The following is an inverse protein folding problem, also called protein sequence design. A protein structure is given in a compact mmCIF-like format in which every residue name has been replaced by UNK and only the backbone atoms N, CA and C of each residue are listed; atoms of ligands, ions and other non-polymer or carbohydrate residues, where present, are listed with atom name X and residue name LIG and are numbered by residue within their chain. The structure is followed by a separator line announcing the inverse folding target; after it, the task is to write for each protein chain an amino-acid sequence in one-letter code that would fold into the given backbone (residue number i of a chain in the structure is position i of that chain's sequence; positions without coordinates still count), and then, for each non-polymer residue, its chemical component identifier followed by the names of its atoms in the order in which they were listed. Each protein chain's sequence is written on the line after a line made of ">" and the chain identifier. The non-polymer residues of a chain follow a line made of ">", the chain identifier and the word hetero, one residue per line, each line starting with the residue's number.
data_IF_750547352218
#
_entry.id   IF_750547352218
#
_cell.length_a   1.000
_cell.length_b   1.000
_cell.length_c   1.000
_cell.angle_alpha   90.00
_cell.angle_beta   90.00
_cell.angle_gamma   90.00
#
_symmetry.space_group_name_H-M   'P 1'
#
loop_
_entity.id
_entity.type
_entity.pdbx_description
1 polymer ?
#
# COMPACT_ATOMS: atom_id res chain seq x y z
N UNK A 1 -0.07 -47.19 9.88
CA UNK A 1 0.84 -46.15 9.50
C UNK A 1 0.72 -45.16 10.28
N UNK A 2 1.50 -44.54 10.78
CA UNK A 2 1.28 -43.07 11.80
C UNK A 2 1.17 -41.79 11.12
N UNK A 3 0.25 -41.16 11.15
CA UNK A 3 -0.02 -39.63 10.30
C UNK A 3 0.60 -38.99 11.30
N UNK A 4 1.51 -38.47 10.88
CA UNK A 4 2.22 -36.97 11.24
C UNK A 4 1.26 -35.66 10.93
N UNK A 5 0.35 -36.05 10.48
CA UNK A 5 -0.96 -34.73 10.28
C UNK A 5 -1.16 -34.71 11.46
N UNK A 6 -1.85 -35.30 12.37
CA UNK A 6 -2.59 -35.46 13.40
C UNK A 6 -1.67 -34.51 14.43
N UNK A 7 -2.00 -33.48 15.58
CA UNK A 7 -1.30 -32.96 16.43
C UNK A 7 -0.17 -33.47 16.85
N UNK A 8 -0.95 -34.53 17.84
CA UNK A 8 -0.43 -35.44 19.02
C UNK A 8 0.85 -35.76 18.14
N UNK A 9 1.05 -36.65 16.85
CA UNK A 9 2.10 -36.73 16.50
C UNK A 9 3.33 -36.14 16.23
N UNK A 10 2.63 -34.95 15.61
CA UNK A 10 3.77 -33.91 15.19
C UNK A 10 4.32 -32.97 16.41
N UNK A 11 3.40 -33.18 17.93
CA UNK A 11 4.20 -32.89 19.20
C UNK A 11 5.31 -33.62 19.71
N UNK A 12 4.90 -34.48 19.59
CA UNK A 12 5.56 -35.95 20.11
C UNK A 12 7.04 -35.65 19.12
N UNK A 13 7.05 -35.41 18.18
CA UNK A 13 7.85 -35.66 16.96
C UNK A 13 9.18 -34.58 17.06
N UNK A 14 8.29 -33.20 17.36
CA UNK A 14 8.84 -32.10 17.61
C UNK A 14 9.83 -32.06 18.74
N UNK A 15 9.05 -32.36 19.65
CA UNK A 15 10.16 -33.13 21.28
C UNK A 15 10.68 -34.04 21.32
N UNK A 16 11.30 -34.94 20.06
CA UNK A 16 12.02 -35.57 20.19
C UNK A 16 13.19 -35.29 19.49
N UNK A 17 12.91 -34.33 18.06
CA UNK A 17 14.04 -33.76 17.57
C UNK A 17 14.56 -31.92 18.31
N UNK A 18 14.20 -31.40 19.25
CA UNK A 18 14.13 -30.39 20.15
C UNK A 18 14.84 -31.05 21.28
N UNK A 19 14.84 -32.02 21.97
CA UNK A 19 15.32 -32.49 22.87
C UNK A 19 16.26 -33.85 22.65
N UNK A 20 17.49 -33.98 23.66
CA UNK A 20 18.01 -35.52 23.64
C UNK A 20 18.77 -35.84 24.90
N UNK A 21 18.15 -36.65 25.72
CA UNK A 21 17.50 -37.74 25.59
C UNK A 21 15.76 -37.44 26.15
N UNK A 22 14.99 -37.89 25.46
CA UNK A 22 13.47 -36.97 25.61
C UNK A 22 12.87 -38.69 26.59
N UNK A 23 12.21 -38.42 27.65
CA UNK A 23 11.26 -39.24 28.27
C UNK A 23 9.96 -39.31 27.72
N UNK A 24 9.76 -40.74 26.90
CA UNK A 24 8.32 -40.63 26.54
C UNK A 24 7.46 -41.45 27.22
N UNK A 25 6.71 -40.91 28.06
CA UNK A 25 5.40 -42.28 29.00
C UNK A 25 4.11 -42.04 28.15
N UNK A 26 3.29 -43.45 28.41
CA UNK A 26 2.35 -43.64 27.77
C UNK A 26 1.95 -44.40 26.81
N UNK A 27 0.98 -45.13 26.92
CA UNK A 27 0.76 -46.19 25.74
C UNK A 27 0.46 -46.23 24.19
N UNK A 28 -0.01 -44.96 24.36
CA UNK A 28 -0.40 -43.84 22.87
C UNK A 28 0.88 -43.65 21.94
N UNK A 29 1.91 -43.67 22.55
CA UNK A 29 2.86 -43.39 21.64
C UNK A 29 3.91 -44.45 21.45
N UNK A 30 3.25 -45.62 21.79
CA UNK A 30 4.69 -46.84 21.37
C UNK A 30 4.01 -47.44 20.08
N UNK A 31 3.56 -46.93 19.26
CA UNK A 31 3.40 -47.11 17.88
C UNK A 31 4.52 -46.13 16.94
N UNK A 32 4.91 -45.29 17.95
CA UNK A 32 5.61 -44.36 16.86
C UNK A 32 7.13 -44.94 17.65
N UNK A 33 7.32 -45.19 19.22
CA UNK A 33 8.48 -45.71 19.44
C UNK A 33 8.97 -46.78 18.81
N UNK A 34 7.96 -47.90 18.74
CA UNK A 34 8.08 -49.19 17.55
C UNK A 34 8.73 -48.99 16.43
N UNK A 35 7.84 -48.44 16.11
CA UNK A 35 8.45 -47.84 14.19
C UNK A 35 9.75 -47.49 14.26
N UNK A 36 9.82 -46.10 15.17
CA UNK A 36 11.11 -46.10 15.44
C UNK A 36 12.60 -46.88 15.64
N UNK A 37 12.47 -47.54 16.91
CA UNK A 37 13.16 -48.48 17.02
C UNK A 37 13.43 -50.14 16.21
N UNK A 38 12.25 -50.72 15.30
CA UNK A 38 12.09 -51.35 14.63
C UNK A 38 13.25 -50.99 13.66
N UNK A 39 12.93 -50.00 12.88
CA UNK A 39 14.00 -49.19 11.60
C UNK A 39 15.44 -48.75 12.43
N UNK A 40 15.56 -48.84 13.98
CA UNK A 40 17.26 -48.25 14.66
C UNK A 40 17.28 -46.82 14.11
N UNK A 41 15.91 -45.78 14.30
CA UNK A 41 15.95 -44.55 14.27
C UNK A 41 16.21 -44.17 15.38
N UNK A 42 15.92 -44.87 16.60
CA UNK A 42 15.95 -44.48 18.23
C UNK A 42 16.82 -45.47 19.45
N UNK A 43 17.79 -44.62 19.42
CA UNK A 43 18.17 -45.49 20.51
C UNK A 43 17.80 -45.58 22.27
N UNK A 44 17.30 -46.55 22.47
CA UNK A 44 16.98 -46.62 24.18
C UNK A 44 17.57 -46.47 25.33
N UNK A 45 17.79 -45.22 26.14
CA UNK A 45 18.74 -44.92 27.06
C UNK A 45 17.89 -45.65 28.83
N UNK A 46 17.34 -46.55 28.86
CA UNK A 46 16.32 -47.30 29.66
C UNK A 46 14.98 -47.51 29.42
N UNK A 47 13.80 -47.69 30.23
CA UNK A 47 12.78 -48.21 30.22
C UNK A 47 11.62 -47.59 29.22
N UNK A 48 11.92 -45.68 29.21
CA UNK A 48 11.43 -45.09 29.20
C UNK A 48 11.90 -43.64 28.18
N UNK A 49 13.42 -43.57 27.96
CA UNK A 49 14.06 -42.60 27.89
C UNK A 49 14.64 -43.10 26.44
N UNK A 50 14.49 -41.89 25.62
CA UNK A 50 15.06 -42.30 23.97
C UNK A 50 16.04 -41.45 23.69
N UNK A 51 16.49 -41.38 22.54
CA UNK A 51 17.73 -40.45 22.02
C UNK A 51 17.24 -41.15 20.08
N UNK A 52 17.14 -39.71 19.39
CA UNK A 52 17.24 -40.03 18.21
C UNK A 52 18.98 -40.38 17.18
N UNK A 53 18.54 -41.33 16.63
CA UNK A 53 19.69 -41.44 15.46
C UNK A 53 20.29 -40.67 14.66
N UNK A 54 21.17 -40.35 14.01
CA UNK A 54 20.94 -38.61 12.76
C UNK A 54 20.07 -39.11 11.64
N UNK A 55 20.20 -40.73 11.21
CA UNK A 55 18.89 -41.24 10.66
C UNK A 55 17.57 -40.74 10.96
N UNK A 56 17.19 -41.25 12.39
CA UNK A 56 16.22 -40.98 12.72
C UNK A 56 15.77 -39.13 12.98
N UNK A 57 16.49 -38.40 13.11
CA UNK A 57 16.38 -36.99 12.85
C UNK A 57 16.56 -36.62 11.48
N UNK A 58 16.80 -37.11 10.47
CA UNK A 58 16.47 -37.01 8.97
C UNK A 58 14.86 -37.75 8.92
N UNK A 59 14.31 -38.77 9.40
CA UNK A 59 13.67 -39.07 8.85
C UNK A 59 12.19 -38.52 9.24
N UNK A 60 12.02 -37.90 10.64
CA UNK A 60 11.54 -37.36 11.57
C UNK A 60 11.22 -36.03 10.72
N UNK A 61 12.16 -35.54 10.47
CA UNK A 61 12.64 -34.04 9.70
C UNK A 61 11.90 -33.69 8.83
N UNK A 62 11.84 -34.98 7.65
CA UNK A 62 11.19 -35.31 6.04
C UNK A 62 9.54 -35.73 6.55
N UNK A 63 9.38 -36.49 7.93
CA UNK A 63 7.93 -37.12 7.82
C UNK A 63 7.08 -35.77 8.25
N UNK A 64 7.91 -34.82 8.81
CA UNK A 64 7.20 -33.55 9.57
C UNK A 64 7.05 -32.97 8.26
N UNK A 65 8.04 -31.95 7.72
CA UNK A 65 7.79 -31.63 6.28
C UNK A 65 6.63 -32.22 5.26
N UNK A 66 6.58 -33.19 5.21
CA UNK A 66 5.78 -34.04 4.21
C UNK A 66 4.39 -33.48 4.83
N UNK A 67 4.40 -34.07 6.25
CA UNK A 67 2.86 -33.77 6.40
C UNK A 67 2.34 -32.01 6.98
N UNK A 68 3.41 -31.43 6.60
CA UNK A 68 3.30 -30.02 6.48
C UNK A 68 3.18 -29.41 5.30
N UNK A 69 3.67 -30.01 3.96
CA UNK A 69 2.80 -30.00 2.90
C UNK A 69 1.57 -30.26 2.54
N UNK A 70 1.39 -31.86 2.91
CA UNK A 70 0.26 -32.43 2.84
C UNK A 70 -1.30 -31.47 3.81
N UNK A 71 -0.68 -30.65 4.70
CA UNK A 71 -1.72 -30.26 5.10
C UNK A 71 -1.28 -28.95 5.23
N UNK A 72 -0.91 -28.07 4.23
CA UNK A 72 -0.86 -26.66 3.49
C UNK A 72 -2.10 -26.66 3.05
N UNK A 73 -2.65 -24.95 3.46
CA UNK A 73 -3.96 -25.00 2.55
C UNK A 73 -3.90 -24.91 1.06
N UNK A 74 -4.36 -25.55 -0.29
CA UNK A 74 -4.32 -24.70 -1.50
C UNK A 74 -3.90 -23.60 -1.70
N UNK A 75 -3.43 -23.30 -1.91
CA UNK A 75 -2.74 -22.36 -3.03
C UNK A 75 -4.59 -21.36 -3.05
N UNK A 76 -4.57 -20.33 -2.92
CA UNK A 76 -6.00 -19.79 -2.58
C UNK A 76 -6.92 -19.61 -4.17
N UNK A 77 -5.75 -19.45 -5.33
CA UNK A 77 -6.73 -19.67 -6.45
C UNK A 77 -6.62 -20.82 -7.00
N UNK A 78 -6.47 -21.82 -7.03
CA UNK A 78 -6.83 -23.29 -6.78
C UNK A 78 -7.69 -24.07 -6.00
N UNK A 79 -7.68 -23.05 -4.50
CA UNK A 79 -8.92 -23.36 -4.23
C UNK A 79 -10.23 -22.50 -4.48
N UNK A 80 -10.33 -21.46 -5.11
CA UNK A 80 -11.45 -20.69 -5.59
C UNK A 80 -11.73 -21.35 -6.99
N UNK A 81 -11.31 -21.83 -7.65
CA UNK A 81 -10.76 -22.12 -8.96
C UNK A 81 -11.68 -23.83 -8.61
N UNK A 82 -11.28 -24.05 -7.67
CA UNK A 82 -12.62 -25.92 -7.18
C UNK A 82 -13.64 -25.35 -6.85
N UNK A 83 -13.96 -24.22 -6.26
CA UNK A 83 -15.10 -23.81 -5.60
C UNK A 83 -16.08 -22.91 -7.09
N UNK A 84 -15.37 -23.35 -7.78
CA UNK A 84 -16.04 -22.24 -8.94
C UNK A 84 -16.19 -20.94 -9.44
N UNK A 85 -15.15 -20.57 -8.57
CA UNK A 85 -15.01 -18.84 -8.09
C UNK A 85 -13.86 -18.26 -9.20
N UNK A 86 -13.76 -17.47 -9.94
CA UNK A 86 -12.57 -16.68 -10.15
C UNK A 86 -12.27 -15.49 -9.60
N UNK A 87 -10.95 -14.89 -9.59
CA UNK A 87 -10.25 -13.24 -9.17
C UNK A 87 -10.48 -12.57 -10.42
N UNK A 88 -11.20 -11.65 -10.23
CA UNK A 88 -11.55 -10.59 -11.54
C UNK A 88 -9.92 -9.98 -11.42
N UNK A 89 -9.23 -9.45 -12.42
CA UNK A 89 -8.44 -8.73 -12.96
C UNK A 89 -7.66 -7.63 -11.73
N UNK A 90 -8.85 -7.03 -11.40
CA UNK A 90 -8.44 -6.36 -10.17
C UNK A 90 -9.10 -6.51 -9.12
N UNK A 91 -8.39 -6.51 -7.94
CA UNK A 91 -9.00 -7.53 -6.60
C UNK A 91 -8.28 -6.85 -5.67
N UNK A 92 -9.24 -6.48 -4.52
CA UNK A 92 -9.08 -5.82 -3.30
C UNK A 92 -8.46 -6.06 -2.80
N UNK A 93 -7.39 -5.45 -1.95
CA UNK A 93 -5.82 -6.16 -1.29
C UNK A 93 -6.00 -6.36 -0.14
N UNK A 94 -7.16 -6.39 0.64
CA UNK A 94 -7.67 -7.14 1.68
C UNK A 94 -8.20 -8.45 1.66
N UNK A 95 -8.72 -8.41 0.60
CA UNK A 95 -9.71 -9.82 0.44
C UNK A 95 -8.44 -10.32 -0.47
N UNK A 96 -7.49 -10.03 -0.57
CA UNK A 96 -6.07 -11.04 -1.21
C UNK A 96 -5.54 -11.22 -0.20
N UNK A 97 -5.17 -10.70 1.08
CA UNK A 97 -4.66 -10.45 2.39
C UNK A 97 -4.99 -11.39 2.89
N UNK A 98 -6.60 -11.22 3.15
CA UNK A 98 -7.79 -12.59 3.48
C UNK A 98 -7.12 -14.09 3.07
N UNK A 99 -7.37 -14.11 1.84
CA UNK A 99 -7.35 -15.62 1.43
C UNK A 99 -5.96 -16.04 1.41
N UNK A 100 -4.44 -15.22 1.40
CA UNK A 100 -3.50 -15.77 1.90
C UNK A 100 -3.01 -15.66 3.31
N UNK A 101 -4.47 -15.46 4.41
CA UNK A 101 -4.10 -15.26 5.68
C UNK A 101 -3.26 -14.44 5.90
N UNK A 102 -2.92 -13.54 5.72
CA UNK A 102 -2.06 -12.45 6.02
C UNK A 102 -2.93 -11.57 7.37
N UNK A 103 -1.91 -11.12 8.09
CA UNK A 103 -2.59 -10.80 9.30
C UNK A 103 -2.99 -9.23 9.17
N UNK A 104 -2.24 -9.03 8.10
CA UNK A 104 -1.82 -7.60 7.67
C UNK A 104 -1.75 -7.16 5.79
N UNK A 105 -2.22 -5.73 5.42
CA UNK A 105 -2.41 -5.59 4.03
C UNK A 105 -0.59 -5.49 3.74
N UNK A 106 0.00 -6.15 3.57
CA UNK A 106 1.45 -6.19 3.27
C UNK A 106 1.72 -7.51 2.34
N UNK A 107 2.35 -6.93 1.00
CA UNK A 107 2.54 -7.45 -0.05
C UNK A 107 4.11 -6.92 -0.49
N UNK A 108 5.24 -8.12 0.00
CA UNK A 108 6.25 -8.01 -1.16
C UNK A 108 6.55 -7.48 -2.46
N UNK A 109 7.52 -7.08 -2.52
CA UNK A 109 7.75 -6.69 -4.33
C UNK A 109 7.40 -8.13 -5.13
N UNK A 110 8.44 -8.91 -4.69
CA UNK A 110 8.31 -10.64 -5.21
C UNK A 110 6.69 -11.08 -5.40
N UNK A 111 5.78 -10.82 -4.16
CA UNK A 111 4.45 -11.01 -4.06
C UNK A 111 3.45 -10.63 -4.86
N UNK A 112 3.87 -9.01 -5.15
CA UNK A 112 3.22 -8.17 -6.03
C UNK A 112 3.26 -8.55 -7.58
N UNK A 113 4.59 -8.96 -7.97
CA UNK A 113 5.34 -9.27 -9.32
C UNK A 113 4.20 -10.52 -9.63
N UNK A 114 3.99 -11.67 -9.00
CA UNK A 114 3.58 -12.85 -8.91
C UNK A 114 2.30 -12.73 -9.07
N UNK A 115 1.08 -11.47 -9.15
CA UNK A 115 0.19 -11.62 -8.89
C UNK A 115 -0.14 -10.81 -10.21
N UNK A 116 1.00 -9.96 -10.25
CA UNK A 116 0.86 -9.58 -12.04
C UNK A 116 0.96 -9.96 -13.12
N UNK A 117 1.86 -11.23 -12.78
CA UNK A 117 2.29 -12.47 -13.41
C UNK A 117 1.23 -13.30 -13.45
N UNK A 118 0.35 -12.99 -12.83
CA UNK A 118 -0.85 -13.87 -12.90
C UNK A 118 -2.09 -13.13 -13.28
N UNK A 119 -1.61 -12.00 -14.14
CA UNK A 119 -3.20 -11.23 -14.44
C UNK A 119 -3.86 -10.55 -13.44
N UNK A 120 -3.44 -10.47 -11.72
CA UNK A 120 -3.98 -10.21 -10.77
C UNK A 120 -3.55 -8.20 -10.60
N UNK A 121 -4.12 -7.39 -10.23
CA UNK A 121 -3.65 -6.21 -10.24
C UNK A 121 -4.22 -5.81 -8.71
N UNK A 122 -3.98 -5.58 -7.66
CA UNK A 122 -4.50 -5.10 -6.27
C UNK A 122 -5.02 -3.33 -6.34
N UNK A 123 -5.63 -3.54 -5.77
CA UNK A 123 -7.00 -2.03 -5.44
C UNK A 123 -6.90 -1.62 -4.18
N UNK A 124 -6.53 -0.77 -3.60
CA UNK A 124 -6.98 -0.43 -2.28
C UNK A 124 -8.46 -0.32 -2.02
N UNK A 125 -9.36 0.32 -3.34
CA UNK A 125 -10.56 0.72 -3.14
C UNK A 125 -11.10 2.02 -2.58
N UNK A 126 -10.15 2.29 -2.34
CA UNK A 126 -10.00 3.97 -2.34
C UNK A 126 -11.03 4.91 -2.44
N UNK A 127 -11.29 6.10 -2.19
CA UNK A 127 -12.09 7.00 -3.20
C UNK A 127 -10.73 8.11 -3.44
N UNK A 128 -11.08 8.33 -4.79
CA UNK A 128 -10.21 9.46 -5.52
C UNK A 128 -11.44 10.30 -5.64
N UNK A 129 -11.09 11.41 -4.53
CA UNK A 129 -11.57 13.02 -4.80
C UNK A 129 -11.92 13.99 -5.97
N UNK A 130 -12.21 14.67 -6.47
CA UNK A 130 -12.48 15.94 -7.58
C UNK A 130 -13.05 17.03 -7.26
N UNK A 131 -12.22 18.29 -7.22
CA UNK A 131 -12.97 19.17 -7.43
C UNK A 131 -12.02 20.24 -8.45
N UNK A 132 -12.91 21.53 -9.10
CA UNK A 132 -12.84 22.35 -10.35
C UNK A 132 -14.10 23.07 -9.73
N UNK A 133 -13.36 24.60 -10.83
CA UNK A 133 -13.88 25.58 -10.47
C UNK A 133 -15.19 25.34 -12.04
N UNK A 134 -14.91 24.71 -12.76
CA UNK A 134 -15.76 24.39 -14.27
C UNK A 134 -16.14 22.66 -14.29
N UNK A 135 -17.28 22.63 -15.54
CA UNK A 135 -17.41 21.46 -15.60
C UNK A 135 -16.43 20.71 -15.93
N UNK A 136 -16.66 19.43 -16.06
CA UNK A 136 -15.92 18.56 -16.69
C UNK A 136 -17.02 16.94 -17.07
N UNK A 137 -16.33 16.38 -17.98
CA UNK A 137 -17.20 15.06 -17.80
C UNK A 137 -16.19 13.80 -17.80
N UNK A 138 -16.25 12.52 -17.58
CA UNK A 138 -15.69 11.84 -17.54
C UNK A 138 -15.60 10.53 -18.65
N UNK A 139 -15.10 10.51 -19.44
CA UNK A 139 -15.02 9.23 -20.45
C UNK A 139 -13.87 8.06 -20.82
N UNK A 140 -15.46 7.02 -20.31
CA UNK A 140 -14.17 5.54 -20.20
C UNK A 140 -14.44 4.72 -21.10
N UNK A 141 -13.41 3.87 -21.48
CA UNK A 141 -13.01 3.03 -22.27
C UNK A 141 -14.14 2.13 -22.78
N UNK A 142 -14.92 1.75 -22.12
CA UNK A 142 -16.60 1.20 -22.29
C UNK A 142 -17.18 2.02 -23.24
N UNK A 143 -17.20 3.58 -23.54
CA UNK A 143 -18.08 4.75 -24.34
C UNK A 143 -18.88 5.07 -23.48
N UNK A 144 -18.90 4.86 -21.99
CA UNK A 144 -19.71 5.74 -21.25
C UNK A 144 -18.74 6.97 -20.89
N UNK A 145 -19.81 8.50 -21.17
CA UNK A 145 -19.68 9.41 -20.84
C UNK A 145 -20.60 9.87 -19.29
N UNK A 146 -19.85 10.29 -18.67
CA UNK A 146 -20.51 10.71 -17.13
C UNK A 146 -20.22 12.14 -17.20
N UNK A 147 -21.08 13.10 -17.48
CA UNK A 147 -21.30 14.37 -16.73
C UNK A 147 -20.96 14.54 -15.24
N UNK A 148 -20.38 15.37 -14.65
CA UNK A 148 -19.62 15.46 -13.57
C UNK A 148 -20.21 16.99 -12.97
N UNK A 149 -20.95 18.08 -13.79
CA UNK A 149 -21.27 19.20 -13.23
C UNK A 149 -22.78 18.89 -12.75
N UNK A 150 -23.33 18.28 -12.30
CA UNK A 150 -24.74 18.01 -11.27
C UNK A 150 -23.88 17.83 -10.28
N UNK A 151 -22.93 16.84 -10.10
CA UNK A 151 -21.96 16.51 -8.34
C UNK A 151 -21.34 17.92 -8.12
N UNK A 152 -20.51 18.20 -8.90
CA UNK A 152 -20.00 19.33 -8.91
C UNK A 152 -20.85 20.67 -7.97
N UNK A 153 -21.92 20.65 -9.19
CA UNK A 153 -23.30 21.92 -8.60
C UNK A 153 -23.56 21.67 -7.21
N UNK A 154 -23.81 20.24 -6.94
CA UNK A 154 -24.64 19.86 -5.73
C UNK A 154 -23.99 19.53 -4.64
N UNK A 155 -22.46 18.90 -4.86
CA UNK A 155 -22.01 18.18 -3.70
C UNK A 155 -20.44 18.93 -3.49
N UNK A 156 -20.65 19.80 -4.61
CA UNK A 156 -18.95 20.59 -5.05
C UNK A 156 -17.78 19.95 -5.01
N UNK A 157 -17.88 18.70 -4.96
CA UNK A 157 -17.22 17.55 -5.64
C UNK A 157 -17.50 16.28 -6.51
N UNK A 158 -16.67 15.27 -6.78
CA UNK A 158 -16.93 14.10 -7.47
C UNK A 158 -15.88 13.02 -6.64
N UNK A 159 -16.36 12.11 -6.24
CA UNK A 159 -15.67 11.40 -5.49
C UNK A 159 -15.80 9.89 -6.40
N UNK A 160 -14.91 9.14 -6.79
CA UNK A 160 -14.89 7.92 -7.59
C UNK A 160 -14.21 6.73 -7.25
N UNK A 161 -14.34 5.57 -6.98
CA UNK A 161 -14.06 4.61 -6.46
C UNK A 161 -12.82 4.49 -7.39
N UNK A 162 -11.38 3.92 -6.90
CA UNK A 162 -10.42 3.59 -7.66
C UNK A 162 -10.78 2.83 -8.71
N UNK A 163 -11.44 1.56 -8.41
CA UNK A 163 -11.82 0.54 -9.38
C UNK A 163 -12.65 1.04 -10.53
N UNK A 164 -13.88 2.29 -10.33
CA UNK A 164 -14.04 2.78 -11.61
C UNK A 164 -13.28 3.33 -12.31
N UNK A 165 -12.01 4.19 -11.67
CA UNK A 165 -11.06 4.63 -12.47
C UNK A 165 -10.57 3.61 -13.17
N UNK A 166 -10.29 2.26 -12.79
CA UNK A 166 -9.98 1.82 -13.74
C UNK A 166 -9.93 1.69 -15.11
N UNK A 167 -11.22 2.37 -15.78
CA UNK A 167 -12.04 2.24 -17.19
C UNK A 167 -11.80 3.99 -17.42
N UNK A 168 -11.08 4.92 -16.57
CA UNK A 168 -10.94 6.32 -16.97
C UNK A 168 -10.05 6.35 -18.43
N UNK A 169 -10.70 6.56 -18.90
CA UNK A 169 -10.01 6.90 -20.62
C UNK A 169 -9.31 8.32 -20.71
N UNK A 170 -10.67 9.52 -20.26
CA UNK A 170 -10.69 10.86 -20.85
C UNK A 170 -10.99 11.55 -19.64
N UNK A 171 -10.59 13.06 -19.39
CA UNK A 171 -11.27 14.47 -18.77
C UNK A 171 -11.33 15.27 -19.67
N UNK A 172 -12.74 15.47 -20.36
CA UNK A 172 -13.07 16.53 -20.96
C UNK A 172 -13.80 17.63 -20.49
N UNK A 173 -12.71 18.60 -20.43
CA UNK A 173 -13.03 19.71 -19.81
C UNK A 173 -14.74 20.33 -20.86
N UNK A 174 -15.62 20.92 -19.66
CA UNK A 174 -16.86 21.44 -20.60
C UNK A 174 -16.64 22.59 -21.16
N UNK A 175 -15.56 23.78 -20.89
CA UNK A 175 -15.39 24.97 -21.82
C UNK A 175 -13.77 25.68 -21.35
N UNK A 176 -13.29 26.14 -22.19
CA UNK A 176 -11.69 26.18 -21.99
C UNK A 176 -11.03 24.70 -22.44
N UNK A 177 -9.80 25.19 -21.60
CA UNK A 177 -9.10 23.95 -21.20
C UNK A 177 -8.64 23.59 -19.79
N UNK A 178 -8.02 22.39 -19.54
CA UNK A 178 -7.48 22.14 -18.20
C UNK A 178 -6.09 22.45 -17.97
N UNK A 179 -5.61 23.92 -18.11
CA UNK A 179 -4.28 24.33 -17.44
C UNK A 179 -3.21 23.40 -16.23
N UNK A 180 -3.92 23.31 -15.18
CA UNK A 180 -3.18 22.85 -14.08
C UNK A 180 -4.01 21.74 -13.03
N UNK A 181 -3.07 20.70 -12.57
CA UNK A 181 -3.70 19.97 -11.70
C UNK A 181 -3.08 19.87 -10.29
N UNK A 182 -3.49 20.31 -9.06
CA UNK A 182 -3.28 20.28 -7.99
C UNK A 182 -3.49 19.10 -7.66
N UNK A 183 -2.90 18.41 -6.62
CA UNK A 183 -3.00 17.13 -5.97
C UNK A 183 -2.72 17.69 -4.27
N UNK A 184 -3.21 16.85 -3.40
CA UNK A 184 -3.00 16.79 -1.82
C UNK A 184 -3.11 16.08 -1.30
N UNK A 185 -2.95 15.55 -0.61
CA UNK A 185 -2.95 14.41 0.45
C UNK A 185 -3.45 15.08 1.93
N UNK A 186 -3.59 16.00 1.79
CA UNK A 186 -4.61 16.63 3.17
C UNK A 186 -6.28 16.87 2.67
N UNK A 187 -7.40 16.32 3.81
CA UNK A 187 -8.52 16.71 3.59
C UNK A 187 -9.10 18.07 3.72
N UNK A 188 -8.21 18.29 4.80
CA UNK A 188 -8.68 19.75 4.88
C UNK A 188 -8.04 20.59 4.11
N UNK A 189 -6.69 20.79 3.64
CA UNK A 189 -6.50 21.33 2.40
C UNK A 189 -7.58 21.09 0.92
N UNK A 190 -7.72 20.25 0.73
CA UNK A 190 -8.75 19.72 -0.46
C UNK A 190 -10.29 20.09 -0.07
N UNK A 191 -10.67 20.45 0.74
CA UNK A 191 -12.04 21.19 1.38
C UNK A 191 -12.23 22.41 0.75
N UNK A 192 -10.35 23.12 1.80
CA UNK A 192 -10.99 24.32 1.88
C UNK A 192 -9.97 25.35 0.22
N UNK A 193 -8.99 24.59 -0.54
CA UNK A 193 -8.30 25.43 -1.35
C UNK A 193 -9.44 26.23 -2.58
N UNK A 194 -9.50 27.62 -2.22
CA UNK A 194 -9.92 27.93 -3.49
C UNK A 194 -9.58 27.82 -4.81
N UNK A 195 -10.35 27.26 -6.16
CA UNK A 195 -10.09 27.13 -7.44
C UNK A 195 -10.11 28.02 -8.27
N UNK A 196 -8.97 28.03 -8.77
CA UNK A 196 -9.12 29.16 -10.20
C UNK A 196 -9.59 28.17 -11.36
N UNK A 197 -10.59 28.73 -12.73
CA UNK A 197 -10.62 28.48 -13.66
C UNK A 197 -9.36 27.70 -14.62
N UNK A 198 -9.92 26.45 -14.91
CA UNK A 198 -8.69 25.64 -15.72
C UNK A 198 -7.73 24.52 -14.78
N UNK A 199 -8.64 24.47 -13.88
CA UNK A 199 -7.70 23.76 -12.45
C UNK A 199 -8.32 22.78 -12.23
N UNK A 200 -7.89 21.32 -11.99
CA UNK A 200 -8.52 20.16 -11.42
C UNK A 200 -7.65 20.08 -10.46
N UNK A 201 -8.56 20.34 -8.79
CA UNK A 201 -7.55 20.11 -7.68
C UNK A 201 -8.10 18.67 -7.43
N UNK A 202 -7.37 17.30 -6.66
CA UNK A 202 -7.20 15.75 -6.88
C UNK A 202 -6.83 15.89 -4.93
N UNK A 203 -7.85 15.39 -4.71
CA UNK A 203 -7.55 14.16 -3.45
C UNK A 203 -6.88 13.28 -3.65
N UNK A 204 -5.21 12.63 -3.38
CA UNK A 204 -4.77 11.51 -3.43
C UNK A 204 -4.75 10.86 -1.89
N UNK A 205 -5.40 9.72 -1.56
CA UNK A 205 -5.44 8.77 -0.66
C UNK A 205 -3.58 8.37 -0.43
N UNK A 206 -3.19 7.97 0.29
CA UNK A 206 -1.97 7.45 0.33
C UNK A 206 -1.47 5.82 0.02
N UNK A 207 -2.87 5.58 0.08
CA UNK A 207 -2.83 4.19 -0.23
C UNK A 207 -3.30 3.67 -1.47
N UNK A 208 -3.29 5.18 -2.32
CA UNK A 208 -3.93 4.80 -4.49
C UNK A 208 -3.46 4.59 -5.16
N UNK A 209 -1.95 4.13 -5.16
CA UNK A 209 -1.17 4.78 -6.32
C UNK A 209 -2.31 4.31 -8.11
N UNK A 210 -3.03 3.57 -7.89
CA UNK A 210 -3.29 3.33 -9.44
C UNK A 210 -4.31 4.49 -10.17
N UNK A 211 -4.91 4.89 -8.76
CA UNK A 211 -6.06 5.49 -8.84
C UNK A 211 -5.79 6.75 -9.41
N UNK A 212 -4.60 7.38 -8.99
CA UNK A 212 -3.50 8.76 -9.57
C UNK A 212 -2.91 8.67 -11.12
N UNK A 213 -2.42 7.36 -11.08
CA UNK A 213 -2.27 6.93 -12.71
C UNK A 213 -3.32 6.78 -13.44
N UNK A 214 -4.35 6.39 -13.01
CA UNK A 214 -5.31 6.53 -14.13
C UNK A 214 -5.95 8.38 -14.28
N UNK A 215 -5.62 9.26 -13.74
CA UNK A 215 -6.16 10.50 -13.67
C UNK A 215 -4.99 11.11 -14.66
N UNK A 216 -3.48 11.05 -13.94
CA UNK A 216 -2.23 11.21 -15.22
C UNK A 216 -2.72 10.37 -16.82
N UNK A 217 -3.32 9.49 -16.58
CA UNK A 217 -3.23 9.14 -18.68
C UNK A 217 -4.68 9.75 -19.03
N UNK A 218 -5.60 9.79 -17.94
CA UNK A 218 -6.78 10.67 -18.77
C UNK A 218 -6.51 11.97 -18.88
N UNK A 219 -5.50 12.85 -18.35
CA UNK A 219 -5.39 14.23 -18.85
C UNK A 219 -4.49 14.70 -19.83
N UNK A 220 -4.50 15.63 -20.68
CA UNK A 220 -3.29 15.99 -21.40
C UNK A 220 -2.05 16.32 -21.25
N UNK A 221 -0.66 15.74 -21.77
CA UNK A 221 0.90 15.82 -21.22
C UNK A 221 0.90 16.71 -21.00
N UNK A 222 0.63 17.62 -21.12
CA UNK A 222 1.35 19.56 -21.15
C UNK A 222 0.51 20.50 -19.86
N UNK A 223 -0.01 19.29 -19.31
CA UNK A 223 -1.05 19.79 -18.08
C UNK A 223 0.22 20.37 -17.02
N UNK A 224 0.21 21.00 -16.10
CA UNK A 224 1.10 21.80 -14.84
C UNK A 224 0.77 21.25 -13.61
N UNK A 225 1.26 20.35 -13.23
CA UNK A 225 1.03 19.54 -11.33
C UNK A 225 2.19 20.72 -10.76
N UNK A 226 1.32 20.73 -10.03
CA UNK A 226 1.54 21.24 -8.14
C UNK A 226 0.80 20.36 -7.16
N UNK A 227 1.46 19.95 -6.40
CA UNK A 227 1.39 19.47 -4.87
C UNK A 227 1.45 20.23 -3.80
N UNK A 228 0.52 20.24 -2.99
CA UNK A 228 0.08 20.87 -2.07
C UNK A 228 -0.06 19.82 -0.58
N UNK A 229 1.12 20.39 -0.29
CA UNK A 229 1.15 19.24 0.96
C UNK A 229 1.69 19.74 2.23
N UNK A 230 2.17 19.34 3.92
CA UNK A 230 2.61 20.15 4.51
C UNK A 230 4.20 20.97 3.98
N UNK A 231 4.37 22.17 4.74
CA UNK A 231 5.97 22.35 4.72
C UNK A 231 6.79 21.94 5.56
N UNK A 232 7.17 20.77 5.11
CA UNK A 232 8.00 20.30 6.07
C UNK A 232 9.10 19.06 5.24
N UNK A 233 9.99 18.31 5.98
CA UNK A 233 10.68 17.54 5.04
C UNK A 233 10.01 16.24 4.99
N UNK A 234 9.04 16.01 5.38
CA UNK A 234 8.26 14.64 4.59
C UNK A 234 7.37 15.37 3.75
N UNK A 235 6.81 16.86 3.70
CA UNK A 235 6.07 17.20 2.35
C UNK A 235 7.16 17.67 1.30
N UNK A 236 8.59 17.36 0.89
CA UNK A 236 9.68 17.65 0.30
C UNK A 236 9.68 15.91 -0.26
N UNK A 237 9.79 15.22 0.84
CA UNK A 237 9.43 13.79 0.51
C UNK A 237 8.62 13.01 -0.56
N UNK A 238 7.56 13.73 -0.05
CA UNK A 238 5.95 13.47 -0.95
C UNK A 238 5.94 13.41 -2.34
N UNK A 239 6.35 15.25 -2.29
CA UNK A 239 6.59 16.02 -3.85
C UNK A 239 7.58 14.90 -4.37
N UNK A 240 8.52 14.67 -3.95
CA UNK A 240 9.33 14.07 -5.02
C UNK A 240 9.15 12.66 -5.26
N UNK A 241 7.92 11.95 -4.34
CA UNK A 241 7.71 10.46 -4.27
C UNK A 241 6.05 10.35 -5.40
N UNK A 242 5.31 12.15 -5.57
CA UNK A 242 4.18 12.01 -6.77
C UNK A 242 5.64 12.34 -7.89
N UNK A 243 6.40 13.29 -8.05
CA UNK A 243 6.83 13.32 -9.07
C UNK A 243 7.44 12.19 -9.66
N UNK A 244 7.96 11.59 -9.44
CA UNK A 244 8.53 10.04 -10.00
C UNK A 244 6.98 9.19 -10.27
N UNK A 245 6.01 9.25 -9.42
CA UNK A 245 5.16 8.21 -9.73
C UNK A 245 4.26 8.89 -11.12
N UNK A 246 4.30 10.15 -10.75
CA UNK A 246 3.45 10.65 -12.26
C UNK A 246 4.87 10.72 -13.35
N UNK A 247 6.20 10.08 -13.30
CA UNK A 247 7.14 10.05 -14.31
C UNK A 247 7.43 11.66 -15.14
N UNK A 248 6.98 12.58 -14.34
CA UNK A 248 7.12 13.95 -14.58
C UNK A 248 7.16 14.76 -14.05
N UNK A 249 8.10 16.12 -13.87
CA UNK A 249 7.94 17.33 -12.33
C UNK A 249 6.75 17.89 -11.84
N UNK A 250 6.83 17.93 -10.58
CA UNK A 250 5.41 18.78 -10.15
C UNK A 250 6.33 19.36 -9.38
N UNK A 251 5.70 20.66 -9.05
CA UNK A 251 5.49 21.56 -8.19
C UNK A 251 5.48 22.16 -7.00
N UNK A 252 5.81 22.28 -6.24
CA UNK A 252 5.45 22.33 -5.09
C UNK A 252 4.22 23.39 -4.84
N UNK A 253 2.95 23.78 -4.59
CA UNK A 253 2.05 24.63 -4.29
C UNK A 253 1.76 25.36 -3.09
N UNK A 254 2.74 26.62 -2.80
CA UNK A 254 2.95 27.87 -1.95
C UNK A 254 1.98 28.65 -2.07
N UNK A 255 1.89 29.30 -0.70
CA UNK A 255 1.77 30.40 -0.71
C UNK A 255 2.48 31.52 -1.04
N UNK A 256 2.27 32.65 -1.66
CA UNK A 256 2.97 34.08 -2.23
C UNK A 256 3.53 34.44 -1.57
N UNK A 257 3.01 34.32 -0.37
CA UNK A 257 3.88 35.36 0.69
C UNK A 257 4.12 34.55 1.86
N UNK A 258 4.86 34.03 2.18
CA UNK A 258 5.06 32.43 3.29
C UNK A 258 5.93 33.31 4.54
N UNK A 259 6.57 33.90 4.14
CA UNK A 259 7.39 34.34 5.55
C UNK A 259 6.56 35.59 6.71
N UNK A 260 4.99 35.83 6.68
CA UNK A 260 4.28 36.41 7.09
C UNK A 260 3.38 35.10 7.85
N UNK A 261 3.37 34.44 6.66
CA UNK A 261 2.80 32.84 7.44
C UNK A 261 3.16 32.31 8.61
N UNK A 262 4.72 31.64 8.05
CA UNK A 262 5.59 31.32 8.88
C UNK A 262 5.42 32.00 9.99
N UNK A 263 5.53 33.31 10.33
CA UNK A 263 5.98 33.82 11.50
C UNK A 263 4.81 33.86 12.38
N UNK A 264 3.41 33.30 11.83
CA UNK A 264 2.49 33.21 12.72
C UNK A 264 1.90 32.48 12.92
N UNK A 265 2.17 31.22 12.33
CA UNK A 265 1.54 29.92 11.78
C UNK A 265 2.77 28.63 12.20
N UNK A 266 3.60 28.97 11.98
CA UNK A 266 5.33 27.52 11.92
C UNK A 266 4.68 27.10 13.28
N UNK A 267 5.16 25.98 13.26
CA UNK A 267 5.40 25.01 14.05
C UNK A 267 6.34 24.50 14.44
N UNK A 268 6.82 24.35 15.22
CA UNK A 268 8.02 23.63 15.42
C UNK A 268 8.25 22.30 15.40
N UNK A 269 9.36 21.45 14.77
CA UNK A 269 9.61 20.28 13.98
C UNK A 269 10.24 19.29 15.35
N UNK A 270 9.29 18.96 16.37
CA UNK A 270 9.61 18.39 17.54
C UNK A 270 9.82 16.75 17.81
N UNK A 271 9.15 16.05 17.07
CA UNK A 271 9.28 14.74 16.24
C UNK A 271 9.35 14.70 15.17
N UNK A 272 9.36 15.48 14.22
CA UNK A 272 10.21 15.46 12.53
C UNK A 272 11.58 15.31 12.41
N UNK A 273 11.88 14.22 11.92
CA UNK A 273 12.87 14.13 10.88
C UNK A 273 13.80 16.02 10.53
N UNK A 274 14.96 16.11 11.12
CA UNK A 274 15.18 17.30 10.94
C UNK A 274 15.36 17.66 9.25
N UNK A 275 15.49 18.74 9.04
CA UNK A 275 16.16 19.48 7.18
C UNK A 275 17.14 19.21 7.12
N UNK A 276 17.49 18.19 5.83
CA UNK A 276 18.38 18.02 5.34
C UNK A 276 18.49 18.85 3.74
N UNK A 277 19.14 20.23 4.01
CA UNK A 277 19.31 20.55 2.74
C UNK A 277 20.09 19.94 1.81
N UNK A 278 21.05 19.01 1.76
CA UNK A 278 21.58 18.41 0.65
C UNK A 278 20.50 17.22 -0.23
N UNK A 279 19.18 17.39 0.33
CA UNK A 279 18.23 16.26 -0.10
C UNK A 279 17.05 17.15 -0.93
N UNK A 280 17.13 18.71 -0.60
CA UNK A 280 16.23 19.23 -0.82
C UNK A 280 16.90 19.50 -2.48
N UNK A 281 15.49 19.68 -3.57
CA UNK A 281 15.85 20.23 -4.99
C UNK A 281 16.08 21.44 -5.09
N UNK A 282 17.43 21.28 -5.66
CA UNK A 282 17.80 23.06 -5.65
C UNK A 282 16.83 24.26 -6.14
N UNK A 283 15.88 23.96 -7.19
CA UNK A 283 14.53 24.92 -7.15
C UNK A 283 13.98 25.47 -5.86
N UNK A 284 13.75 24.27 -4.60
CA UNK A 284 13.27 24.56 -3.77
C UNK A 284 14.28 25.13 -2.85
N UNK A 285 15.18 25.35 -2.48
CA UNK A 285 16.21 25.59 -1.25
C UNK A 285 16.27 26.62 -0.93
N UNK A 286 15.54 27.90 -1.57
CA UNK A 286 15.39 29.23 -1.04
C UNK A 286 14.16 29.14 -0.09
N UNK A 287 13.21 28.41 -0.49
CA UNK A 287 11.75 28.15 0.40
C UNK A 287 12.53 27.50 1.52
N UNK A 288 13.15 26.46 1.70
CA UNK A 288 13.35 25.67 2.41
C UNK A 288 14.46 26.24 3.19
N UNK A 289 15.09 27.28 2.76
CA UNK A 289 16.00 28.04 3.64
C UNK A 289 15.15 28.74 4.95
N UNK A 290 14.27 29.81 4.58
CA UNK A 290 13.16 30.26 5.45
C UNK A 290 12.92 28.99 6.42
N UNK A 291 12.44 27.91 6.01
CA UNK A 291 12.18 26.75 6.95
C UNK A 291 13.25 26.08 7.61
N UNK A 292 14.00 26.14 7.19
CA UNK A 292 15.54 25.37 8.20
C UNK A 292 15.48 26.58 9.35
N UNK A 293 15.81 27.80 9.01
CA UNK A 293 16.29 28.79 9.76
C UNK A 293 15.22 29.16 10.93
N UNK A 294 14.17 28.77 10.65
CA UNK A 294 12.46 28.70 11.82
C UNK A 294 12.63 27.60 12.26
N UNK A 295 13.40 26.53 12.10
CA UNK A 295 13.40 25.09 12.72
C UNK A 295 11.45 24.68 12.95
N UNK A 296 10.84 25.13 11.28
CA UNK A 296 9.52 25.37 11.40
C UNK A 296 9.38 24.43 10.73
N UNK A 297 7.88 24.08 10.47
CA UNK A 297 6.86 23.71 9.10
C UNK A 297 5.45 24.29 9.12
N UNK A 298 4.70 24.09 8.04
CA UNK A 298 3.78 24.92 7.95
C UNK A 298 2.54 23.49 7.36
N UNK A 299 1.36 23.01 8.05
CA UNK A 299 0.11 22.28 7.60
C UNK A 299 -0.13 22.45 6.35
N UNK A 300 -0.75 21.36 5.46
CA UNK A 300 -1.37 21.66 3.97
C UNK A 300 -2.42 22.97 4.40
N UNK A 301 -3.53 22.75 5.36
CA UNK A 301 -4.55 23.55 5.85
C UNK A 301 -4.40 24.50 5.74
N UNK A 302 -3.12 25.42 6.72
CA UNK A 302 -2.64 26.55 6.55
C UNK A 302 -2.07 27.07 5.25
N UNK A 303 -1.67 26.44 4.41
CA UNK A 303 -1.48 26.70 3.59
C UNK A 303 -2.47 26.61 2.55
N UNK A 304 -3.50 26.14 2.37
CA UNK A 304 -4.58 25.91 1.77
C UNK A 304 -5.63 27.71 2.16
N UNK A 305 -5.44 28.22 3.24
CA UNK A 305 -6.35 29.35 3.79
C UNK A 305 -5.49 30.49 3.26
N UNK A 306 -4.49 30.44 2.32
CA UNK A 306 -3.38 31.77 2.04
C UNK A 306 -4.56 32.27 0.73
N UNK A 307 -4.26 33.74 1.01
CA UNK A 307 -5.17 34.69 -0.20
C UNK A 307 -4.45 34.67 -1.47
N UNK A 308 -3.28 33.94 -1.43
CA UNK A 308 -2.88 33.82 -3.25
C UNK A 308 -1.42 32.63 -2.57
N UNK A 309 -1.07 32.73 -4.43
CA UNK A 309 -0.28 31.06 -4.33
C UNK A 309 0.61 31.12 -6.10
N UNK A 310 1.45 30.46 -5.96
CA UNK A 310 2.57 30.23 -6.81
C UNK A 310 3.52 28.79 -6.86
N UNK A 311 3.32 28.64 -8.13
CA UNK A 311 3.87 26.86 -7.93
C UNK A 311 5.82 27.24 -7.96
N UNK A 312 6.35 26.54 -7.33
CA UNK A 312 7.92 26.43 -6.72
C UNK A 312 8.29 24.70 -7.48
N UNK A 313 8.92 24.61 -8.24
CA UNK A 313 9.97 23.21 -8.70
C UNK A 313 10.62 23.63 -10.16
#
# INVERSE_FOLDING_TARGET
>A
MIDFSHPEWRALAQQLLSHSPVVIRGRQWQPLVGLLKDNQLLLAHGSHSYELTPAGRRYLTRELMLAEIATAPPEPEEWLHAQGWQLGELVNERVLAALYRKSEVNFTPNEQIDFEDKGIRLCADQLLRLRAAQPFSLFFSGGTLIDAAPWLQALGEVALPERTLAGLGKILWGEGSIERVITTDSVGAFAELPLEPGTLLVWVPPSAPLALQQVVAALPPNVLWSHLTALDPAGVDRLQALAQRLGRPASWWLPRDLAPILSAYAQPLIEARPWELSRIPKSLLAVCSCLVESNGGLSAEVCALAPAWHAVG
#
